data_IF_494653342219
#
_entry.id   IF_494653342219
#
_cell.length_a   1.000
_cell.length_b   1.000
_cell.length_c   1.000
_cell.angle_alpha   90.00
_cell.angle_beta   90.00
_cell.angle_gamma   90.00
#
_symmetry.space_group_name_H-M   'P 1'
#
loop_
_entity.id
_entity.type
_entity.pdbx_description
1 polymer ?
#
# COMPACT_ATOMS: atom_id res chain seq x y z
N UNK A 1 15.23 -0.25 -11.90
CA UNK A 1 14.50 -1.52 -12.22
C UNK A 1 16.14 -2.37 -12.67
N UNK A 2 17.25 -1.82 -13.83
CA UNK A 2 18.47 -2.55 -13.95
C UNK A 2 19.48 -3.10 -12.44
N UNK A 3 18.76 -2.65 -11.10
CA UNK A 3 19.71 -2.89 -10.01
C UNK A 3 18.86 -4.44 -9.17
N UNK A 4 17.63 -4.35 -9.64
CA UNK A 4 16.56 -5.27 -9.71
C UNK A 4 16.81 -6.75 -10.57
N UNK A 5 17.28 -6.20 -11.54
CA UNK A 5 17.26 -7.01 -12.60
C UNK A 5 18.64 -7.98 -12.15
N UNK A 6 19.97 -7.52 -11.55
CA UNK A 6 20.86 -7.61 -11.52
C UNK A 6 20.96 -8.73 -10.06
N UNK A 7 20.16 -7.75 -8.99
CA UNK A 7 19.83 -8.90 -7.69
C UNK A 7 19.37 -10.14 -8.03
N UNK A 8 18.30 -10.28 -9.03
CA UNK A 8 17.46 -11.37 -8.94
C UNK A 8 18.31 -12.26 -10.09
N UNK A 9 19.50 -12.01 -10.69
CA UNK A 9 20.42 -12.99 -11.54
C UNK A 9 21.64 -13.23 -10.32
N UNK A 10 21.61 -12.47 -9.00
CA UNK A 10 22.61 -13.00 -8.25
C UNK A 10 22.08 -13.76 -7.35
N UNK A 11 20.74 -13.67 -6.92
CA UNK A 11 19.87 -14.54 -5.79
C UNK A 11 18.72 -15.20 -6.30
N UNK A 12 18.72 -15.63 -7.49
CA UNK A 12 17.72 -16.46 -8.26
C UNK A 12 16.39 -15.94 -8.59
N UNK A 13 15.79 -15.59 -7.04
CA UNK A 13 14.29 -15.37 -7.35
C UNK A 13 14.47 -13.37 -6.21
N UNK A 14 13.48 -12.67 -6.93
CA UNK A 14 13.26 -11.60 -5.56
C UNK A 14 11.81 -11.02 -5.88
N UNK A 15 11.35 -11.11 -5.13
CA UNK A 15 10.12 -9.89 -5.13
C UNK A 15 10.48 -8.67 -4.75
N UNK A 16 9.74 -8.30 -6.31
CA UNK A 16 9.42 -6.72 -6.39
C UNK A 16 8.16 -6.16 -6.28
N UNK A 17 7.70 -5.22 -4.91
CA UNK A 17 6.48 -4.61 -4.85
C UNK A 17 6.56 -3.63 -5.24
N UNK A 18 5.79 -3.30 -6.41
CA UNK A 18 4.99 -2.01 -6.89
C UNK A 18 3.85 -1.54 -6.48
N UNK A 19 4.09 -0.20 -5.72
CA UNK A 19 3.07 0.69 -5.62
C UNK A 19 2.76 1.76 -6.35
N UNK A 20 1.12 1.97 -6.37
CA UNK A 20 0.27 2.44 -8.04
C UNK A 20 1.40 2.02 -9.43
N UNK A 21 1.45 1.07 -9.33
CA UNK A 21 2.06 0.27 -10.49
C UNK A 21 1.32 0.56 -12.14
N UNK A 22 0.14 1.65 -12.23
CA UNK A 22 -0.58 2.21 -12.66
C UNK A 22 0.63 3.33 -13.51
N UNK A 23 1.43 3.98 -12.58
CA UNK A 23 2.41 4.73 -13.04
C UNK A 23 3.28 4.63 -13.97
N UNK A 24 3.91 3.67 -13.86
CA UNK A 24 4.90 2.71 -14.68
C UNK A 24 4.70 3.04 -15.75
N UNK A 25 5.51 3.41 -16.70
CA UNK A 25 5.36 3.69 -17.96
C UNK A 25 5.15 2.25 -19.45
N UNK A 26 5.17 2.22 -20.35
CA UNK A 26 5.53 0.83 -20.89
C UNK A 26 6.30 0.02 -21.21
N UNK A 27 7.11 1.09 -21.40
CA UNK A 27 9.03 0.47 -21.18
C UNK A 27 9.61 -0.35 -20.36
N UNK A 28 9.11 0.67 -19.06
CA UNK A 28 9.30 -0.07 -18.10
C UNK A 28 8.71 -1.51 -17.78
N UNK A 29 7.52 -1.57 -18.19
CA UNK A 29 6.51 -2.66 -17.96
C UNK A 29 7.56 -3.93 -18.99
N UNK A 30 7.69 -3.59 -20.08
CA UNK A 30 7.83 -4.46 -21.21
C UNK A 30 9.39 -5.02 -20.57
N UNK A 31 10.28 -3.87 -19.86
CA UNK A 31 11.32 -4.77 -19.41
C UNK A 31 11.31 -5.43 -18.08
N UNK A 32 10.31 -5.25 -17.50
CA UNK A 32 10.14 -6.56 -17.00
C UNK A 32 9.79 -8.26 -16.99
N UNK A 33 9.39 -8.00 -18.43
CA UNK A 33 8.74 -9.17 -18.93
C UNK A 33 9.45 -10.48 -18.88
N UNK A 34 10.44 -10.39 -19.06
CA UNK A 34 11.82 -11.65 -19.18
C UNK A 34 11.95 -12.18 -18.03
N UNK A 35 12.11 -11.25 -16.90
CA UNK A 35 12.30 -12.03 -15.20
C UNK A 35 11.20 -12.26 -14.98
N UNK A 36 9.75 -11.76 -15.27
CA UNK A 36 8.51 -12.52 -14.94
C UNK A 36 8.52 -14.00 -15.49
N UNK A 37 8.53 -14.37 -17.30
CA UNK A 37 8.53 -15.53 -17.50
C UNK A 37 10.01 -16.40 -16.87
N UNK A 38 10.92 -16.38 -16.70
CA UNK A 38 11.42 -16.92 -15.79
C UNK A 38 12.05 -17.51 -14.39
N UNK A 39 10.44 -17.06 -13.44
CA UNK A 39 10.13 -16.28 -12.73
C UNK A 39 11.38 -15.83 -11.57
N UNK A 40 12.78 -14.74 -12.13
CA UNK A 40 13.37 -14.54 -11.52
C UNK A 40 12.84 -13.76 -10.70
N UNK A 41 11.87 -12.82 -11.15
CA UNK A 41 10.86 -11.60 -10.51
C UNK A 41 9.40 -12.51 -9.83
N UNK A 42 9.18 -12.64 -8.77
CA UNK A 42 7.81 -12.25 -8.12
C UNK A 42 7.17 -11.05 -8.15
N UNK A 43 6.00 -10.51 -8.81
CA UNK A 43 5.96 -9.21 -8.93
C UNK A 43 4.13 -8.64 -8.03
N UNK A 44 4.30 -8.25 -6.83
CA UNK A 44 3.17 -7.58 -6.22
C UNK A 44 3.01 -6.68 -6.55
N UNK A 45 1.99 -6.03 -7.25
CA UNK A 45 1.49 -4.53 -8.11
C UNK A 45 0.23 -4.08 -7.29
N UNK A 46 0.85 -2.97 -6.52
CA UNK A 46 -1.22 -2.11 -6.33
C UNK A 46 -0.76 -1.21 -6.75
N UNK A 47 -2.40 -1.08 -7.15
CA UNK A 47 -3.19 0.06 -8.16
C UNK A 47 -4.66 0.31 -7.23
N UNK A 48 -4.93 1.74 -7.46
CA UNK A 48 -6.34 2.47 -7.26
C UNK A 48 -7.10 2.44 -9.21
N UNK A 49 -6.41 2.54 -9.83
CA UNK A 49 -6.57 2.27 -10.93
C UNK A 49 -6.98 0.94 -12.01
N UNK A 50 -7.80 1.26 -12.77
CA UNK A 50 -8.33 -0.42 -13.50
C UNK A 50 -7.70 -1.12 -14.03
N UNK A 51 -6.88 -1.90 -13.91
CA UNK A 51 -5.98 -3.03 -14.02
C UNK A 51 -6.01 -3.38 -15.68
N UNK A 52 -7.23 -3.29 -16.04
CA UNK A 52 -7.04 -3.93 -17.88
C UNK A 52 -6.93 -3.10 -18.17
N UNK A 53 -6.73 -1.33 -17.78
CA UNK A 53 -6.48 -0.36 -18.56
C UNK A 53 -5.30 0.35 -18.56
N UNK A 54 -4.38 0.34 -17.08
CA UNK A 54 -3.21 0.84 -16.81
C UNK A 54 -2.03 -0.24 -17.06
N UNK A 55 -2.60 -1.48 -17.19
CA UNK A 55 -1.13 -2.71 -17.06
C UNK A 55 -1.68 -3.31 -18.52
N UNK A 56 -0.04 -2.99 -18.92
CA UNK A 56 0.00 -3.97 -20.04
C UNK A 56 -0.66 -5.22 -20.05
N UNK A 57 -1.59 -6.12 -21.26
CA UNK A 57 -1.56 -7.17 -21.45
C UNK A 57 -0.86 -8.20 -21.11
N UNK A 58 0.73 -7.95 -21.49
CA UNK A 58 1.41 -8.99 -21.18
C UNK A 58 2.03 -9.43 -19.86
N UNK A 59 1.94 -8.36 -18.89
CA UNK A 59 2.29 -8.31 -17.40
C UNK A 59 0.91 -9.20 -16.92
N UNK A 60 -0.20 -8.81 -17.23
CA UNK A 60 -1.60 -9.19 -17.40
C UNK A 60 -1.59 -10.28 -17.22
N UNK A 61 -1.17 -11.15 -18.36
CA UNK A 61 -1.27 -12.67 -18.56
C UNK A 61 -0.37 -13.27 -17.71
N UNK A 62 0.31 -12.55 -16.85
CA UNK A 62 1.21 -13.60 -16.01
C UNK A 62 1.24 -12.99 -14.22
N UNK A 63 0.27 -12.61 -14.34
CA UNK A 63 -0.26 -12.14 -13.05
C UNK A 63 -1.77 -12.09 -12.57
N UNK A 64 -1.52 -12.72 -11.00
CA UNK A 64 -3.41 -12.66 -11.15
C UNK A 64 -3.60 -11.39 -9.99
N UNK A 65 -4.83 -11.37 -10.99
CA UNK A 65 -5.38 -9.78 -10.45
C UNK A 65 -6.43 -9.93 -8.99
N UNK A 66 -6.21 -9.60 -8.11
CA UNK A 66 -7.51 -9.49 -6.90
C UNK A 66 -7.74 -8.10 -6.64
N UNK A 67 -9.45 -8.21 -6.88
CA UNK A 67 -9.45 -6.76 -6.17
C UNK A 67 -9.68 -6.95 -4.68
N UNK A 68 -9.56 -5.57 -4.25
CA UNK A 68 -9.46 -5.68 -2.57
C UNK A 68 -10.73 -4.29 -2.40
N UNK A 69 -11.63 -5.07 -1.53
CA UNK A 69 -12.83 -4.68 -1.06
C UNK A 69 -12.48 -3.10 0.40
N UNK A 70 -13.04 -1.96 0.05
CA UNK A 70 -12.92 -0.92 1.38
C UNK A 70 -13.17 -1.61 2.83
N UNK A 71 -12.43 -1.54 3.97
CA UNK A 71 -12.39 -1.88 5.00
C UNK A 71 -13.85 -1.85 5.79
N UNK A 72 -14.61 -2.13 6.35
CA UNK A 72 -15.76 -1.72 7.58
C UNK A 72 -14.98 -1.49 8.75
N UNK A 73 -16.06 -0.29 9.10
CA UNK A 73 -15.96 0.87 10.44
C UNK A 73 -15.41 -0.36 11.46
N UNK A 74 -16.24 -1.90 11.37
CA UNK A 74 -15.26 -3.10 12.92
C UNK A 74 -14.03 -3.15 12.24
N UNK A 75 -13.90 -3.91 11.02
CA UNK A 75 -12.37 -4.15 10.61
C UNK A 75 -11.21 -3.00 10.95
N UNK A 76 -11.74 -1.87 11.14
CA UNK A 76 -11.01 -0.33 11.19
C UNK A 76 -10.63 -0.53 12.51
N UNK A 77 -11.88 -0.52 13.59
CA UNK A 77 -11.77 -0.36 14.87
C UNK A 77 -11.06 -1.74 15.31
N UNK A 78 -10.99 -2.68 14.81
CA UNK A 78 -10.25 -4.34 15.23
C UNK A 78 -8.44 -3.53 14.76
N UNK A 79 -8.25 -2.90 13.63
CA UNK A 79 -6.72 -2.75 13.22
C UNK A 79 -6.27 -2.04 14.14
N UNK A 80 -7.25 -0.77 14.47
CA UNK A 80 -6.86 -0.15 16.08
C UNK A 80 -6.37 -0.61 17.16
N UNK A 81 -7.38 -1.39 17.52
CA UNK A 81 -7.51 -2.07 18.93
C UNK A 81 -6.04 -2.72 18.72
N UNK A 82 -5.72 -3.36 17.51
CA UNK A 82 -4.51 -4.17 17.38
C UNK A 82 -3.07 -3.09 17.33
N UNK A 83 -3.18 -2.34 16.90
CA UNK A 83 -1.94 -1.06 17.04
C UNK A 83 -1.59 -0.27 17.94
N UNK A 84 -2.54 -0.15 19.12
CA UNK A 84 -2.34 0.35 20.24
C UNK A 84 -2.08 -0.83 21.22
N UNK A 85 -1.81 -1.89 20.85
CA UNK A 85 -1.73 -2.91 21.92
C UNK A 85 -0.11 -3.74 21.36
N UNK A 86 0.35 -3.38 20.09
CA UNK A 86 1.20 -3.98 19.68
C UNK A 86 2.33 -3.62 20.57
N UNK A 87 3.09 -4.17 21.34
CA UNK A 87 4.25 -3.62 22.16
C UNK A 87 5.42 -3.53 21.46
N UNK A 88 5.73 -4.19 20.26
CA UNK A 88 6.94 -4.35 19.72
C UNK A 88 6.81 -2.93 17.95
N UNK A 89 5.51 -3.39 17.90
CA UNK A 89 5.50 -1.89 17.10
C UNK A 89 4.19 -1.12 17.13
N UNK A 90 3.37 -0.64 18.45
CA UNK A 90 2.68 0.23 18.71
C UNK A 90 3.30 1.39 18.10
N UNK A 91 1.63 1.86 17.74
CA UNK A 91 1.43 3.05 17.56
C UNK A 91 1.32 4.20 18.47
N UNK A 92 0.89 3.60 19.53
CA UNK A 92 0.61 4.37 21.07
C UNK A 92 1.65 5.47 20.64
N UNK A 93 3.25 5.28 20.89
CA UNK A 93 4.10 6.15 21.16
C UNK A 93 4.02 7.39 20.38
N UNK A 94 3.42 6.81 18.84
CA UNK A 94 3.38 8.18 18.00
C UNK A 94 2.32 9.12 17.66
N UNK A 95 1.16 8.06 18.13
CA UNK A 95 -0.35 8.61 18.12
C UNK A 95 -0.75 9.39 19.45
N UNK A 96 0.00 9.32 20.67
CA UNK A 96 -0.23 10.30 22.03
C UNK A 96 0.61 11.56 21.69
N UNK A 97 1.55 11.89 21.05
CA UNK A 97 1.59 13.24 20.98
C UNK A 97 0.85 13.71 19.33
N UNK A 98 0.50 13.25 18.55
CA UNK A 98 -0.69 13.71 18.00
C UNK A 98 -2.41 14.04 18.45
N UNK A 99 -1.98 13.33 18.96
CA UNK A 99 -3.86 13.07 19.69
C UNK A 99 -3.92 14.42 20.74
N UNK A 100 -2.63 14.28 21.63
CA UNK A 100 -2.40 15.47 22.30
C UNK A 100 -2.60 16.89 21.93
N UNK A 101 -1.76 17.54 20.95
CA UNK A 101 -1.31 18.38 20.02
C UNK A 101 -2.54 18.73 18.55
N UNK A 102 -3.82 17.84 18.28
CA UNK A 102 -4.96 18.08 18.09
C UNK A 102 -5.86 18.27 19.12
N UNK A 103 -5.89 17.71 20.50
CA UNK A 103 -7.12 18.35 21.69
C UNK A 103 -6.83 19.35 22.03
N UNK A 104 -5.38 19.81 22.09
CA UNK A 104 -4.99 20.96 22.71
C UNK A 104 -5.38 22.25 21.74
N UNK A 105 -6.22 22.18 20.36
CA UNK A 105 -6.27 23.15 19.79
C UNK A 105 -7.98 22.97 19.53
N UNK A 106 -8.64 22.19 19.83
CA UNK A 106 -10.37 22.06 20.09
C UNK A 106 -10.70 22.65 21.22
N UNK A 107 -11.39 23.33 21.17
CA UNK A 107 -12.37 24.03 22.48
C UNK A 107 -12.67 23.16 23.35
N UNK A 108 -12.09 22.73 24.27
CA UNK A 108 -12.44 21.96 25.91
C UNK A 108 -14.08 21.98 26.23
N UNK A 109 -14.66 23.20 25.56
CA UNK A 109 -15.80 23.48 26.26
C UNK A 109 -17.22 22.73 25.21
N UNK A 110 -17.77 21.53 25.71
CA UNK A 110 -19.45 21.27 25.11
C UNK A 110 -20.21 22.19 24.62
N UNK A 111 -20.26 23.27 24.96
CA UNK A 111 -20.74 24.50 24.43
C UNK A 111 -20.67 25.39 23.48
N UNK A 112 -19.98 25.17 22.98
CA UNK A 112 -19.51 26.07 21.42
C UNK A 112 -19.85 25.21 20.32
N UNK A 113 -20.33 23.65 20.66
CA UNK A 113 -20.38 22.96 19.34
C UNK A 113 -21.71 22.89 19.14
N UNK A 114 -22.66 23.36 19.26
CA UNK A 114 -24.11 23.93 19.18
C UNK A 114 -24.33 24.92 17.54
N UNK A 115 -23.31 26.24 17.62
CA UNK A 115 -23.51 26.51 16.56
C UNK A 115 -24.41 26.11 15.28
N UNK A 116 -25.55 26.50 14.85
CA UNK A 116 -25.62 25.87 13.64
C UNK A 116 -25.06 26.71 12.17
N UNK A 117 -24.71 25.82 11.11
CA UNK A 117 -23.67 26.31 10.04
C UNK A 117 -24.27 27.89 9.56
#
# INVERSE_FOLDING_TARGET
>A
MEIVAQEAKMSGQVILILDEVHRLDKGKQDFLLPYLENGMIILIGATTANPYHAINPAIRSRTQIFELEPLTPDLIKQALERALHDEHRALAPILYPLMIRRWSILPTDAEEMSAPL
#
